data_IF_543401573018
#
_entry.id   IF_543401573018
#
_cell.length_a   1.000
_cell.length_b   1.000
_cell.length_c   1.000
_cell.angle_alpha   90.00
_cell.angle_beta   90.00
_cell.angle_gamma   90.00
#
_symmetry.space_group_name_H-M   'P 1'
#
loop_
_entity.id
_entity.type
_entity.pdbx_description
1 polymer ?
#
# COMPACT_ATOMS: atom_id res chain seq x y z
N UNK A 1 12.04 -6.90 31.51
CA UNK A 1 11.32 -6.49 31.02
C UNK A 1 11.67 -4.70 30.30
N UNK A 2 12.33 -4.85 28.87
CA UNK A 2 12.58 -3.94 28.24
C UNK A 2 11.64 -3.01 27.19
N UNK A 3 11.31 -1.94 27.52
CA UNK A 3 10.22 -1.65 25.91
C UNK A 3 11.40 -0.84 25.63
N UNK A 4 12.15 -1.56 24.32
CA UNK A 4 12.49 -1.02 22.92
C UNK A 4 12.13 -1.25 21.68
N UNK A 5 10.41 -1.45 22.10
CA UNK A 5 9.45 -1.38 20.30
C UNK A 5 9.55 0.00 19.73
N UNK A 6 9.45 0.58 20.33
CA UNK A 6 9.55 1.75 20.00
C UNK A 6 10.94 2.03 18.97
N UNK A 7 12.14 2.10 19.16
CA UNK A 7 13.11 2.27 18.95
C UNK A 7 13.23 1.70 16.53
N UNK A 8 12.65 0.90 16.89
CA UNK A 8 12.88 -0.35 15.78
C UNK A 8 11.73 0.26 15.06
N UNK A 9 10.33 0.43 15.38
CA UNK A 9 9.49 0.92 14.52
C UNK A 9 9.75 2.61 14.16
N UNK A 10 10.57 3.52 14.30
CA UNK A 10 10.89 4.43 14.07
C UNK A 10 12.30 4.92 13.06
N UNK A 11 12.65 3.24 13.55
CA UNK A 11 13.86 3.31 12.34
C UNK A 11 13.40 2.97 10.83
N UNK A 12 12.57 1.59 11.34
CA UNK A 12 11.93 1.40 10.15
C UNK A 12 11.07 2.21 9.36
N UNK A 13 9.95 3.05 9.43
CA UNK A 13 9.34 4.04 9.29
C UNK A 13 10.57 4.96 8.73
N UNK A 14 12.06 5.51 8.86
CA UNK A 14 12.96 5.80 8.55
C UNK A 14 13.61 5.81 7.12
N UNK A 15 13.70 4.29 7.31
CA UNK A 15 14.24 3.36 6.36
C UNK A 15 13.49 3.31 5.20
N UNK A 16 11.80 2.95 5.14
CA UNK A 16 11.41 2.64 4.39
C UNK A 16 11.12 4.28 3.65
N UNK A 17 10.86 5.11 4.14
CA UNK A 17 10.56 6.62 3.64
C UNK A 17 11.60 6.98 3.24
N UNK A 18 13.16 6.81 3.58
CA UNK A 18 14.18 6.80 2.85
C UNK A 18 14.11 6.24 0.97
N UNK A 19 13.78 5.40 1.44
CA UNK A 19 13.96 4.28 -0.05
C UNK A 19 12.62 4.70 -0.67
N UNK A 20 11.28 5.26 -0.22
CA UNK A 20 10.57 5.81 -1.43
C UNK A 20 10.94 6.82 -1.70
N UNK A 21 11.64 8.28 -1.30
CA UNK A 21 12.39 9.11 -1.91
C UNK A 21 13.05 8.70 -2.85
N UNK A 22 14.17 7.88 -2.56
CA UNK A 22 15.59 7.47 -3.40
C UNK A 22 14.38 6.78 -5.39
N UNK A 23 13.30 5.90 -4.51
CA UNK A 23 12.86 5.74 -6.01
C UNK A 23 12.03 6.60 -6.41
N UNK A 24 11.56 7.43 -5.97
CA UNK A 24 11.10 9.16 -6.28
C UNK A 24 11.80 9.48 -7.11
N UNK A 25 12.59 9.75 -6.77
CA UNK A 25 14.10 10.50 -7.79
C UNK A 25 14.60 9.89 -8.25
N UNK A 26 14.75 8.94 -8.57
CA UNK A 26 15.03 7.94 -9.43
C UNK A 26 14.13 7.56 -10.92
N UNK A 27 12.28 8.28 -10.50
CA UNK A 27 11.41 7.88 -11.14
C UNK A 27 11.68 6.57 -11.63
N UNK A 28 11.69 5.38 -10.94
CA UNK A 28 11.59 4.06 -10.67
C UNK A 28 10.40 3.45 -10.63
N UNK A 29 10.03 2.60 -11.31
CA UNK A 29 9.01 2.02 -12.14
C UNK A 29 8.30 1.25 -10.73
N UNK A 30 6.93 1.35 -10.66
CA UNK A 30 6.43 0.91 -9.25
C UNK A 30 6.91 -0.21 -8.54
N UNK A 31 6.98 -1.49 -9.35
CA UNK A 31 7.55 -2.99 -9.15
C UNK A 31 8.77 -2.74 -8.69
N UNK A 32 9.79 -1.94 -9.26
CA UNK A 32 10.73 -1.36 -8.60
C UNK A 32 10.77 -0.87 -6.88
N UNK A 33 10.09 -0.21 -6.78
CA UNK A 33 9.47 0.27 -5.83
C UNK A 33 8.88 -0.83 -4.56
N UNK A 34 8.48 -1.56 -5.42
CA UNK A 34 7.76 -2.93 -4.60
C UNK A 34 8.72 -3.88 -3.83
N UNK A 35 9.55 -3.80 -4.49
CA UNK A 35 11.21 -4.51 -4.05
C UNK A 35 11.82 -3.99 -3.32
N UNK A 36 12.03 -2.77 -3.45
CA UNK A 36 12.61 -1.72 -2.82
C UNK A 36 12.50 -2.00 -1.07
N UNK A 37 11.13 -1.51 -1.10
CA UNK A 37 10.20 -1.63 0.02
C UNK A 37 9.94 -3.13 0.76
N UNK A 38 10.16 -4.32 0.24
CA UNK A 38 10.36 -5.61 0.30
C UNK A 38 11.60 -5.32 1.12
N UNK A 39 13.25 -5.20 0.86
CA UNK A 39 13.88 -5.27 1.43
C UNK A 39 13.72 -4.56 2.38
N UNK A 40 13.27 -3.27 2.83
CA UNK A 40 12.93 -2.78 4.10
C UNK A 40 12.42 -3.50 4.78
N UNK A 41 11.25 -4.26 4.67
CA UNK A 41 10.52 -5.09 5.92
C UNK A 41 11.46 -6.56 5.78
N UNK A 42 12.75 -7.09 4.91
CA UNK A 42 13.30 -8.32 5.32
C UNK A 42 14.30 -8.05 5.91
N UNK A 43 14.68 -6.62 6.24
CA UNK A 43 15.89 -6.10 6.62
C UNK A 43 15.82 -6.07 8.43
N UNK A 44 14.21 -5.63 8.56
CA UNK A 44 13.66 -5.34 10.05
C UNK A 44 13.06 -6.47 10.53
N UNK A 45 13.11 -7.62 9.68
CA UNK A 45 12.93 -9.12 9.92
C UNK A 45 10.89 -9.29 10.84
N UNK A 46 10.70 -8.49 9.75
CA UNK A 46 9.01 -8.39 9.24
C UNK A 46 8.49 -9.09 8.51
N UNK A 47 7.20 -9.61 8.74
CA UNK A 47 6.73 -10.72 8.23
C UNK A 47 5.79 -9.79 6.85
N UNK A 48 5.36 -10.88 5.94
CA UNK A 48 4.71 -9.81 4.63
C UNK A 48 3.33 -10.44 4.64
N UNK A 49 2.02 -10.04 4.25
CA UNK A 49 2.00 -8.20 4.58
C UNK A 49 2.34 -8.13 5.97
N UNK A 50 2.65 -6.72 6.10
CA UNK A 50 3.23 -6.18 7.02
C UNK A 50 1.82 -5.03 6.93
N UNK A 51 1.80 -4.75 8.65
CA UNK A 51 0.54 -3.82 8.89
C UNK A 51 1.55 -2.73 9.56
N UNK A 52 2.81 -2.44 9.81
CA UNK A 52 3.39 -1.47 10.32
C UNK A 52 3.48 -0.73 8.29
N UNK A 53 4.24 -1.18 7.83
CA UNK A 53 4.10 -1.23 6.51
C UNK A 53 3.44 -0.15 6.05
N UNK A 54 1.69 -0.77 5.89
CA UNK A 54 0.62 -0.31 6.10
C UNK A 54 0.53 0.92 6.12
N UNK A 55 0.67 1.29 7.42
CA UNK A 55 0.81 2.15 8.19
C UNK A 55 1.19 3.59 7.69
N UNK A 56 2.88 3.12 7.41
CA UNK A 56 3.61 3.98 7.33
C UNK A 56 3.03 5.01 5.40
N UNK A 57 2.98 3.83 4.87
CA UNK A 57 2.19 4.21 3.14
C UNK A 57 1.20 4.99 3.25
N UNK A 58 0.19 4.55 4.51
CA UNK A 58 -1.11 5.51 4.45
C UNK A 58 -0.95 6.84 5.17
N UNK A 59 0.26 6.86 5.71
CA UNK A 59 0.61 7.83 6.49
C UNK A 59 1.29 9.09 5.37
N UNK A 60 2.09 8.87 4.63
CA UNK A 60 2.87 8.72 3.65
C UNK A 60 1.95 9.85 2.47
N UNK A 61 0.83 8.65 2.21
CA UNK A 61 -0.39 9.14 0.98
C UNK A 61 -1.25 9.93 1.20
N UNK A 62 -1.13 9.70 2.55
CA UNK A 62 -2.61 11.12 3.09
C UNK A 62 -1.93 12.74 3.41
N UNK A 63 -0.44 12.83 3.73
CA UNK A 63 0.50 13.65 3.55
C UNK A 63 0.51 14.54 2.03
N UNK A 64 0.58 13.19 1.03
CA UNK A 64 0.52 14.19 -0.24
C UNK A 64 -0.49 13.22 -0.75
N UNK A 65 -1.51 13.44 -1.27
CA UNK A 65 -2.57 12.76 -1.92
C UNK A 65 -2.56 13.49 -3.71
N UNK A 66 -1.88 13.71 -3.67
CA UNK A 66 -2.13 14.64 -4.88
C UNK A 66 -0.68 14.05 -6.15
N UNK A 67 0.25 13.30 -5.26
CA UNK A 67 1.24 12.57 -5.78
C UNK A 67 0.91 11.19 -6.53
N UNK A 68 0.68 11.19 -7.95
CA UNK A 68 0.25 10.26 -8.57
C UNK A 68 1.22 8.83 -8.62
N UNK A 69 2.59 9.06 -7.92
CA UNK A 69 3.80 7.89 -8.06
C UNK A 69 3.04 7.12 -6.61
N UNK A 70 2.89 8.10 -5.36
CA UNK A 70 2.41 7.32 -4.58
C UNK A 70 1.23 6.20 -4.78
N UNK A 71 -0.08 6.86 -5.52
CA UNK A 71 -0.76 5.78 -5.75
C UNK A 71 -0.65 4.53 -6.93
N UNK A 72 0.28 4.94 -7.79
CA UNK A 72 0.72 3.52 -8.73
C UNK A 72 1.76 2.99 -7.92
N UNK A 73 2.46 3.29 -6.69
CA UNK A 73 3.06 2.71 -6.25
C UNK A 73 2.14 1.64 -5.31
N UNK A 74 1.58 2.48 -4.15
CA UNK A 74 0.40 1.36 -3.58
C UNK A 74 -0.60 0.57 -4.27
N UNK A 75 -0.88 0.63 -5.42
CA UNK A 75 -1.68 -0.33 -6.25
C UNK A 75 -0.65 -1.28 -6.35
N UNK A 76 0.32 -1.15 -6.69
CA UNK A 76 1.82 -2.23 -6.84
C UNK A 76 1.81 -3.08 -5.33
N UNK A 77 2.28 -2.22 -4.83
CA UNK A 77 2.14 -3.00 -2.81
C UNK A 77 0.82 -4.03 -3.06
N UNK A 78 -0.70 -3.78 -3.11
CA UNK A 78 -1.37 -4.36 -2.99
C UNK A 78 -1.53 -5.31 -3.63
N UNK A 79 -0.82 -5.17 -5.15
CA UNK A 79 -1.17 -6.48 -5.93
C UNK A 79 -0.08 -7.37 -5.70
N UNK A 80 1.15 -6.61 -5.23
CA UNK A 80 2.35 -7.82 -4.83
C UNK A 80 2.02 -8.07 -3.59
N UNK A 81 1.26 -7.93 -2.77
CA UNK A 81 1.05 -8.37 -1.18
C UNK A 81 1.69 -8.02 -0.68
N UNK A 82 2.12 -6.82 -0.38
CA UNK A 82 3.20 -6.79 0.16
C UNK A 82 2.65 -5.99 1.54
N UNK A 83 1.21 -5.23 1.53
CA UNK A 83 0.36 -4.76 2.63
C UNK A 83 -1.03 -5.49 2.43
N UNK A 84 -1.82 -5.69 3.41
CA UNK A 84 -3.03 -6.20 3.56
C UNK A 84 -4.05 -5.43 2.86
N UNK A 85 -4.61 -5.42 1.64
CA UNK A 85 -5.55 -4.41 0.82
C UNK A 85 -6.73 -4.14 2.10
N UNK A 86 -7.71 -5.16 2.74
CA UNK A 86 -8.08 -4.87 3.46
C UNK A 86 -7.53 -3.60 4.51
N UNK A 87 -6.42 -3.93 5.40
CA UNK A 87 -5.90 -3.53 5.84
C UNK A 87 -5.66 -1.77 5.16
N UNK A 88 -5.20 -1.58 4.72
CA UNK A 88 -4.83 -0.72 3.81
C UNK A 88 -5.77 0.38 3.82
N UNK A 89 -7.01 -0.50 3.12
CA UNK A 89 -7.96 0.62 2.79
C UNK A 89 -8.83 0.87 3.74
N UNK A 90 -9.07 0.21 5.22
CA UNK A 90 -9.81 0.60 5.95
C UNK A 90 -9.23 1.89 6.88
N UNK A 91 -7.61 1.90 6.74
CA UNK A 91 -6.81 3.15 7.41
C UNK A 91 -7.15 4.33 6.44
N UNK A 92 -7.38 3.96 5.09
CA UNK A 92 -7.46 5.44 3.80
C UNK A 92 -8.97 6.39 4.58
N UNK A 93 -9.83 5.36 4.63
CA UNK A 93 -11.11 5.39 4.57
C UNK A 93 -11.60 6.55 5.13
N UNK A 94 -10.83 6.91 6.60
CA UNK A 94 -11.57 8.24 7.49
C UNK A 94 -10.97 8.89 6.53
N UNK A 95 -9.74 9.01 6.20
CA UNK A 95 -8.82 10.58 5.57
C UNK A 95 -9.48 10.84 4.38
N UNK A 96 -9.42 10.07 3.80
CA UNK A 96 -9.89 10.41 2.47
C UNK A 96 -11.48 10.88 2.05
N UNK A 97 -12.15 9.93 3.31
CA UNK A 97 -13.78 10.19 3.05
C UNK A 97 -14.31 12.28 3.51
N UNK A 98 -13.37 12.45 4.25
CA UNK A 98 -13.31 13.50 5.10
C UNK A 98 -12.61 14.72 4.10
N UNK A 99 -11.31 14.15 2.94
CA UNK A 99 -11.26 15.36 1.86
C UNK A 99 -11.85 15.04 0.62
N UNK A 100 -12.91 14.31 0.83
CA UNK A 100 -13.79 13.95 -0.06
C UNK A 100 -14.01 15.15 -1.90
N UNK A 101 -13.90 16.37 -1.01
CA UNK A 101 -14.86 17.35 -1.64
C UNK A 101 -13.47 18.13 -2.40
N UNK A 102 -12.56 18.26 -1.45
CA UNK A 102 -11.22 18.95 -1.94
C UNK A 102 -10.36 18.33 -2.91
N UNK A 103 -10.37 17.20 -2.77
CA UNK A 103 -9.40 15.86 -3.33
C UNK A 103 -10.44 14.66 -4.30
N UNK A 104 -11.25 15.68 -5.04
CA UNK A 104 -12.05 14.49 -6.12
C UNK A 104 -11.45 13.40 -6.57
N UNK A 105 -10.03 13.63 -7.15
CA UNK A 105 -9.33 12.38 -7.94
C UNK A 105 -8.67 11.71 -6.55
N UNK A 106 -8.03 12.32 -5.61
CA UNK A 106 -7.55 11.00 -4.63
C UNK A 106 -9.12 9.72 -3.99
N UNK A 107 -10.20 11.01 -3.96
CA UNK A 107 -11.60 9.31 -3.47
C UNK A 107 -12.04 8.83 -4.76
N UNK A 108 -11.55 9.23 -6.27
CA UNK A 108 -11.76 8.47 -7.35
C UNK A 108 -10.61 7.26 -7.23
N UNK A 109 -9.70 7.17 -7.29
CA UNK A 109 -8.41 6.44 -7.44
C UNK A 109 -8.51 5.18 -5.88
N UNK A 110 -9.01 6.08 -4.45
CA UNK A 110 -9.40 5.33 -3.66
C UNK A 110 -10.69 4.24 -4.28
N UNK A 111 -11.63 4.67 -4.82
CA UNK A 111 -12.96 3.90 -5.05
C UNK A 111 -12.43 2.74 -6.19
N UNK A 112 -11.41 3.59 -6.98
CA UNK A 112 -10.94 2.09 -8.09
C UNK A 112 -10.14 0.88 -7.26
N UNK A 113 -9.78 1.37 -6.13
CA UNK A 113 -8.57 0.49 -5.50
C UNK A 113 -9.27 -0.60 -4.67
N UNK A 114 -10.64 -0.06 -4.16
CA UNK A 114 -11.92 -0.68 -3.60
C UNK A 114 -12.21 -2.07 -4.37
N UNK A 115 -12.98 -1.58 -5.56
CA UNK A 115 -13.15 -1.74 -6.31
C UNK A 115 -12.55 -3.26 -7.11
N UNK A 116 -11.20 -3.27 -6.96
CA UNK A 116 -10.38 -3.90 -7.89
C UNK A 116 -9.96 -4.77 -6.49
N UNK A 117 -9.79 -4.36 -5.27
CA UNK A 117 -8.93 -5.35 -4.21
C UNK A 117 -9.63 -5.73 -3.39
N UNK A 118 -11.32 -5.96 -2.97
CA UNK A 118 -12.38 -5.85 -2.25
C UNK A 118 -13.22 -6.39 -2.89
N UNK A 119 -13.85 -5.71 -4.15
CA UNK A 119 -14.79 -6.16 -5.23
C UNK A 119 -14.87 -7.40 -6.18
N UNK A 120 -13.34 -7.40 -6.97
CA UNK A 120 -13.28 -7.87 -7.64
C UNK A 120 -13.41 -9.37 -7.13
N UNK A 121 -14.23 -10.28 -6.93
CA UNK A 121 -14.35 -11.75 -6.91
C UNK A 121 -14.41 -12.39 -8.05
N UNK A 122 -13.27 -12.77 -8.42
CA UNK A 122 -13.59 -13.81 -9.94
C UNK A 122 -14.82 -14.68 -10.19
N UNK A 123 -15.47 -14.35 -10.96
CA UNK A 123 -16.61 -14.80 -11.25
C UNK A 123 -15.97 -16.20 -11.63
N UNK A 124 -15.99 -17.52 -10.58
CA UNK A 124 -15.62 -18.73 -11.07
C UNK A 124 -16.53 -19.04 -12.34
N UNK A 125 -16.14 -19.31 -13.32
CA UNK A 125 -16.51 -19.46 -14.63
C UNK A 125 -17.20 -21.13 -14.51
N UNK A 126 -17.99 -21.53 -14.29
CA UNK A 126 -18.41 -22.87 -14.49
C UNK A 126 -18.51 -23.19 -15.47
N UNK A 127 -17.44 -23.16 -16.15
CA UNK A 127 -17.32 -23.92 -17.32
C UNK A 127 -16.75 -25.43 -16.97
N UNK A 128 -16.96 -26.22 -16.53
CA UNK A 128 -17.07 -27.24 -15.91
C UNK A 128 -18.09 -28.59 -15.77
N UNK A 129 -18.84 -28.39 -17.17
CA UNK A 129 -19.72 -29.39 -17.51
C UNK A 129 -20.13 -29.16 -18.83
N UNK A 130 -19.96 -29.70 -19.32
CA UNK A 130 -20.01 -30.73 -20.58
C UNK A 130 -18.52 -31.33 -21.42
N UNK A 131 -19.36 -32.64 -22.40
CA UNK A 131 -18.34 -33.05 -22.53
C UNK A 131 -17.37 -34.38 -21.84
N UNK A 132 -16.84 -35.77 -21.77
CA UNK A 132 -18.27 -36.70 -22.86
C UNK A 132 -18.55 -37.76 -21.98
#
# INVERSE_FOLDING_TARGET
MSEDTGGGAVEFERSVMETLKRCEDRRDAPLVWAVEVAKCVGAADMELPSPELGQVLVSRLCSNFGNPFLWKFLDQALASRLVSSFHVLALLSPRILSDRQSQPEAYKLFLELISRYIFSYEAVSTDACKDK
#
